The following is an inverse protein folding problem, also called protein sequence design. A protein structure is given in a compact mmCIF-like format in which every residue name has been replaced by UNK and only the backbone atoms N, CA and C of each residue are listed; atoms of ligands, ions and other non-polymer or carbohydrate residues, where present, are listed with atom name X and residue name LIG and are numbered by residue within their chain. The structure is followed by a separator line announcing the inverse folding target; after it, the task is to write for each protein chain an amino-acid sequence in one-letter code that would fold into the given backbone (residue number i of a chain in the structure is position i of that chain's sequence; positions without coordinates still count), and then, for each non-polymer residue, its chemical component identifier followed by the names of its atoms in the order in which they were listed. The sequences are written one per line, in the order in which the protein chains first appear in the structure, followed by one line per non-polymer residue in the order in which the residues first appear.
data_IF_383791818131
#
_entry.id   IF_383791818131
#
_cell.length_a   1.000
_cell.length_b   1.000
_cell.length_c   1.000
_cell.angle_alpha   90.00
_cell.angle_beta   90.00
_cell.angle_gamma   90.00
#
_symmetry.space_group_name_H-M   'P 1'
#
loop_
_entity.id
_entity.type
_entity.pdbx_description
1 polymer ?
#
# COMPACT_ATOMS: atom_id res chain seq x y z
N UNK A 1 -8.07 11.96 12.05
CA UNK A 1 -7.16 12.66 13.53
C UNK A 1 -8.19 14.15 13.56
N UNK A 2 -8.24 13.72 15.28
CA UNK A 2 -8.16 15.42 15.05
C UNK A 2 -7.71 15.82 16.31
N UNK A 3 -7.37 16.68 16.06
CA UNK A 3 -6.21 17.68 16.19
C UNK A 3 -6.82 18.89 17.19
N UNK A 4 -6.26 18.84 18.40
CA UNK A 4 -6.27 20.08 19.68
C UNK A 4 -5.74 21.54 19.82
N UNK A 5 -6.52 22.77 19.54
CA UNK A 5 -5.87 23.26 20.10
C UNK A 5 -6.30 23.80 21.33
N UNK A 6 -5.24 24.20 22.39
CA UNK A 6 -6.05 24.26 23.95
C UNK A 6 -5.76 26.11 23.79
N UNK A 7 -7.18 27.08 23.69
CA UNK A 7 -7.44 27.85 24.04
C UNK A 7 -8.37 28.29 25.17
N UNK A 8 -8.76 29.17 26.11
CA UNK A 8 -9.96 28.71 27.71
C UNK A 8 -10.84 29.42 26.88
N UNK A 9 -11.78 28.82 27.52
CA UNK A 9 -13.38 29.36 27.42
C UNK A 9 -14.46 29.30 26.17
N UNK A 10 -13.54 28.60 25.31
CA UNK A 10 -14.79 28.61 23.81
C UNK A 10 -14.79 27.26 23.57
N UNK A 11 -15.93 26.98 22.53
CA UNK A 11 -15.94 25.99 21.99
C UNK A 11 -15.16 25.31 21.08
N UNK A 12 -14.54 24.04 21.54
CA UNK A 12 -13.65 23.46 20.85
C UNK A 12 -14.08 23.17 19.20
N UNK A 13 -13.06 24.22 18.02
CA UNK A 13 -13.37 23.56 16.83
C UNK A 13 -12.57 22.56 16.74
N UNK A 14 -13.35 21.76 16.04
CA UNK A 14 -13.10 20.18 15.22
C UNK A 14 -12.97 20.48 13.84
N UNK A 15 -11.75 20.03 13.40
CA UNK A 15 -11.37 20.36 11.83
C UNK A 15 -11.68 18.27 11.62
N UNK A 16 -12.40 18.64 10.85
CA UNK A 16 -12.66 17.14 9.89
C UNK A 16 -11.55 16.79 8.24
N UNK A 17 -10.46 16.12 8.29
CA UNK A 17 -10.20 16.00 7.26
C UNK A 17 -10.70 14.29 6.85
N UNK A 18 -10.96 13.81 5.73
CA UNK A 18 -11.55 12.77 5.05
C UNK A 18 -11.04 12.27 3.75
N UNK A 19 -9.98 11.62 3.16
CA UNK A 19 -9.36 11.39 1.83
C UNK A 19 -10.02 9.62 1.71
N UNK A 20 -10.22 9.64 0.03
CA UNK A 20 -10.12 9.03 0.34
C UNK A 20 -9.14 8.22 -1.15
N UNK A 21 -8.72 6.92 -1.36
CA UNK A 21 -7.34 6.62 -1.67
C UNK A 21 -7.99 5.62 -3.06
N UNK A 22 -6.87 4.84 -3.26
CA UNK A 22 -7.02 3.82 -5.10
C UNK A 22 -8.38 2.99 -5.06
N UNK A 23 -9.12 2.85 -4.18
CA UNK A 23 -10.69 2.20 -4.72
C UNK A 23 -11.53 3.32 -4.83
N UNK A 24 -11.37 4.41 -4.93
CA UNK A 24 -12.47 5.43 -5.48
C UNK A 24 -11.44 6.00 -7.21
N UNK A 25 -10.12 5.99 -6.92
CA UNK A 25 -9.46 6.26 -7.91
C UNK A 25 -10.00 5.43 -9.40
N UNK A 26 -10.08 3.86 -9.16
CA UNK A 26 -10.21 3.22 -9.61
C UNK A 26 -11.46 2.97 -10.36
N UNK A 27 -12.90 3.20 -9.36
CA UNK A 27 -14.31 3.67 -9.25
C UNK A 27 -14.60 4.60 -10.77
N UNK A 28 -14.19 5.91 -10.41
CA UNK A 28 -13.85 6.87 -11.15
C UNK A 28 -13.30 6.34 -12.88
N UNK A 29 -12.09 6.04 -13.20
CA UNK A 29 -12.13 5.60 -14.34
C UNK A 29 -12.48 4.55 -14.89
N UNK A 30 -13.47 3.22 -14.34
CA UNK A 30 -14.74 2.38 -14.51
C UNK A 30 -15.65 3.36 -15.24
N UNK A 31 -15.95 4.64 -14.40
CA UNK A 31 -17.09 5.30 -14.72
C UNK A 31 -16.65 6.35 -16.02
N UNK A 32 -15.62 6.24 -16.01
CA UNK A 32 -15.29 7.05 -17.10
C UNK A 32 -15.17 9.13 -16.39
N UNK A 33 -14.88 9.31 -15.06
CA UNK A 33 -15.20 10.01 -14.28
C UNK A 33 -14.09 10.68 -14.62
N UNK A 34 -13.80 12.15 -14.60
CA UNK A 34 -12.35 12.92 -14.67
C UNK A 34 -12.53 12.77 -12.71
N UNK A 35 -11.25 12.78 -12.43
CA UNK A 35 -11.34 13.59 -10.81
C UNK A 35 -10.57 14.17 -11.10
N UNK A 36 -11.11 15.46 -10.70
CA UNK A 36 -10.36 17.06 -10.65
C UNK A 36 -9.12 16.83 -9.44
N UNK A 37 -8.18 16.59 -10.61
CA UNK A 37 -6.89 16.58 -9.79
C UNK A 37 -6.31 18.57 -9.82
N UNK A 38 -5.79 19.02 -8.90
CA UNK A 38 -5.38 19.98 -8.81
C UNK A 38 -6.24 21.55 -8.47
N UNK A 39 -5.65 22.54 -7.64
CA UNK A 39 -6.10 22.81 -6.76
C UNK A 39 -7.10 24.08 -7.23
N UNK A 40 -7.62 23.62 -8.28
CA UNK A 40 -8.56 24.35 -8.77
C UNK A 40 -9.93 24.33 -8.56
N UNK A 41 -10.56 23.13 -8.37
CA UNK A 41 -11.96 23.26 -8.24
C UNK A 41 -11.94 22.47 -6.25
N UNK A 42 -12.83 23.49 -5.19
CA UNK A 42 -12.88 22.40 -4.43
C UNK A 42 -14.17 21.74 -3.93
N UNK A 43 -14.71 20.97 -3.73
CA UNK A 43 -15.71 20.47 -3.54
C UNK A 43 -16.63 21.45 -3.23
N UNK A 44 -16.30 22.15 -2.15
CA UNK A 44 -16.84 23.36 -1.71
C UNK A 44 -17.58 24.07 -2.76
N UNK A 45 -16.82 24.70 -3.55
CA UNK A 45 -17.08 25.96 -4.73
C UNK A 45 -18.54 24.69 -5.80
N UNK A 46 -17.85 23.80 -5.89
CA UNK A 46 -19.17 22.80 -6.00
C UNK A 46 -20.99 23.16 -6.11
N UNK A 47 -20.44 22.93 -4.24
CA UNK A 47 -22.21 23.27 -3.67
C UNK A 47 -22.14 24.59 -3.93
N UNK A 48 -21.53 25.77 -4.16
CA UNK A 48 -22.24 27.00 -3.83
C UNK A 48 -22.36 27.48 -5.06
N UNK A 49 -22.03 26.74 -6.21
CA UNK A 49 -22.39 27.00 -7.54
C UNK A 49 -23.93 26.48 -7.91
N UNK A 50 -24.43 25.40 -7.55
CA UNK A 50 -25.52 24.93 -7.99
C UNK A 50 -25.98 24.59 -9.55
N UNK A 51 -23.90 24.32 -9.60
CA UNK A 51 -23.87 23.45 -11.27
C UNK A 51 -24.37 22.13 -11.74
N UNK A 52 -25.53 21.52 -11.91
CA UNK A 52 -25.87 20.57 -12.06
C UNK A 52 -25.06 19.73 -12.88
N UNK A 53 -24.04 20.60 -13.62
CA UNK A 53 -23.53 19.46 -15.44
C UNK A 53 -22.44 19.15 -14.07
N UNK A 54 -21.43 19.22 -13.34
CA UNK A 54 -20.51 19.09 -12.66
C UNK A 54 -20.75 18.30 -11.32
N UNK A 55 -21.79 18.18 -11.00
CA UNK A 55 -22.81 17.12 -10.35
C UNK A 55 -23.00 16.14 -10.20
N UNK A 56 -22.58 15.33 -11.77
CA UNK A 56 -23.04 14.43 -12.71
C UNK A 56 -22.08 13.06 -12.48
N UNK A 57 -21.10 13.21 -12.11
CA UNK A 57 -20.50 12.23 -11.43
C UNK A 57 -20.43 11.54 -10.24
N UNK A 58 -20.38 10.31 -10.53
CA UNK A 58 -21.28 9.32 -8.90
C UNK A 58 -19.85 9.59 -8.08
N UNK A 59 -18.93 9.61 -7.76
CA UNK A 59 -17.74 9.69 -6.98
C UNK A 59 -17.93 11.49 -6.64
N UNK A 60 -17.79 12.14 -7.22
CA UNK A 60 -18.17 13.46 -7.05
C UNK A 60 -19.47 13.64 -6.19
N UNK A 61 -20.37 12.76 -6.25
CA UNK A 61 -21.91 12.89 -5.50
C UNK A 61 -21.43 12.28 -4.39
N UNK A 62 -21.17 10.73 -3.98
CA UNK A 62 -20.28 10.27 -3.15
C UNK A 62 -20.26 11.10 -1.94
N UNK A 63 -18.49 12.13 -2.20
CA UNK A 63 -17.93 12.74 -1.48
C UNK A 63 -19.06 13.81 -0.55
N UNK A 64 -19.65 14.38 -2.11
CA UNK A 64 -20.45 15.66 -1.89
C UNK A 64 -21.69 15.38 -0.61
N UNK A 65 -22.23 13.90 -0.62
CA UNK A 65 -23.13 13.31 0.39
C UNK A 65 -22.63 13.04 1.47
N UNK A 66 -21.17 12.95 2.00
CA UNK A 66 -20.18 12.34 2.99
C UNK A 66 -20.31 13.77 3.74
N UNK A 67 -20.42 14.78 2.67
CA UNK A 67 -19.73 16.09 3.28
C UNK A 67 -20.90 16.60 3.94
N UNK A 68 -22.14 17.26 2.82
CA UNK A 68 -23.40 17.67 3.29
C UNK A 68 -24.11 16.65 4.28
N UNK A 69 -24.23 15.30 4.65
CA UNK A 69 -24.43 14.49 5.55
C UNK A 69 -23.11 14.89 7.06
N UNK A 70 -22.35 15.39 6.98
CA UNK A 70 -21.22 15.79 8.01
C UNK A 70 -21.96 17.11 8.32
N UNK A 71 -22.06 17.82 7.61
CA UNK A 71 -21.85 19.74 8.35
C UNK A 71 -23.64 19.30 8.53
N UNK A 72 -24.58 18.45 7.94
CA UNK A 72 -26.20 18.73 8.74
C UNK A 72 -26.02 17.86 10.00
N UNK A 73 -25.24 16.71 10.08
CA UNK A 73 -25.39 16.07 11.57
C UNK A 73 -24.27 16.34 12.57
N UNK A 74 -23.11 17.19 12.12
CA UNK A 74 -22.32 17.53 13.07
C UNK A 74 -22.01 19.18 13.28
N UNK A 75 -22.83 19.49 13.76
CA UNK A 75 -23.07 21.11 13.69
C UNK A 75 -21.17 22.05 14.35
N UNK A 76 -20.92 21.16 15.06
CA UNK A 76 -19.58 21.19 15.73
C UNK A 76 -18.09 21.01 15.10
N UNK A 77 -18.72 20.13 14.00
CA UNK A 77 -17.27 19.73 13.35
C UNK A 77 -16.85 20.62 12.12
N UNK A 78 -15.92 21.42 11.74
CA UNK A 78 -15.48 22.10 10.89
C UNK A 78 -15.15 21.13 9.99
N UNK A 79 -15.49 21.55 8.60
CA UNK A 79 -14.78 20.76 7.55
C UNK A 79 -14.22 22.13 6.49
N UNK A 80 -13.04 21.86 6.47
CA UNK A 80 -11.88 23.13 5.51
C UNK A 80 -12.57 22.98 4.04
N UNK A 81 -12.05 23.60 3.46
CA UNK A 81 -11.77 23.20 2.21
C UNK A 81 -10.52 22.25 1.97
N UNK A 82 -10.73 21.60 0.90
CA UNK A 82 -10.15 20.31 0.69
C UNK A 82 -9.88 20.03 1.22
N UNK A 83 -10.97 18.90 2.37
CA UNK A 83 -10.68 18.49 3.36
C UNK A 83 -11.35 17.01 3.30
N UNK A 84 -12.71 17.10 2.41
CA UNK A 84 -13.03 15.91 1.93
C UNK A 84 -12.72 15.63 0.15
N UNK A 85 -11.41 14.95 0.04
CA UNK A 85 -11.46 14.51 -1.47
C UNK A 85 -10.71 12.98 -1.82
N UNK A 86 -10.29 12.86 -2.76
CA UNK A 86 -9.58 11.76 -3.13
C UNK A 86 -8.30 12.27 -3.43
N UNK A 87 -7.14 11.49 -2.60
CA UNK A 87 -5.87 11.47 -2.64
C UNK A 87 -5.63 10.92 -3.97
N UNK A 88 -4.21 11.70 -4.58
CA UNK A 88 -3.32 11.20 -5.66
C UNK A 88 -2.76 10.23 -4.98
N UNK A 89 -2.23 9.30 -5.96
CA UNK A 89 -1.62 8.21 -5.71
C UNK A 89 -0.28 8.37 -4.91
N UNK A 90 0.17 9.46 -5.48
CA UNK A 90 1.80 10.27 -4.99
C UNK A 90 1.19 10.99 -3.74
N UNK A 91 0.28 11.64 -3.17
CA UNK A 91 -0.27 11.96 -2.06
C UNK A 91 0.06 11.33 -1.03
N UNK A 92 -0.77 9.72 -1.05
CA UNK A 92 -0.75 9.00 -0.52
C UNK A 92 0.92 8.32 -0.16
N UNK A 93 1.56 7.94 -0.94
CA UNK A 93 2.86 7.55 -1.03
C UNK A 93 3.65 8.39 -0.02
N UNK A 94 3.75 10.08 -0.38
CA UNK A 94 4.56 10.93 0.14
C UNK A 94 4.38 10.76 1.41
N UNK A 95 2.44 11.00 1.79
CA UNK A 95 2.13 11.28 3.30
C UNK A 95 2.28 9.65 4.04
N UNK A 96 2.62 8.82 3.45
CA UNK A 96 2.85 7.28 4.37
C UNK A 96 4.59 7.73 4.66
N UNK A 97 5.48 8.39 3.57
CA UNK A 97 6.42 8.62 4.35
C UNK A 97 6.64 9.47 4.98
N UNK A 98 5.83 10.64 5.02
CA UNK A 98 6.02 11.75 6.20
C UNK A 98 5.81 11.41 7.12
N UNK A 99 4.70 10.43 7.47
CA UNK A 99 4.09 9.53 8.64
C UNK A 99 5.45 9.40 9.39
N UNK A 100 6.36 8.12 8.81
CA UNK A 100 7.28 8.16 9.07
C UNK A 100 8.54 8.81 10.08
N UNK A 101 8.52 9.87 8.97
CA UNK A 101 9.90 10.73 9.46
C UNK A 101 9.15 11.82 10.81
N UNK A 102 7.88 11.85 10.51
CA UNK A 102 7.74 12.24 11.62
C UNK A 102 7.68 11.80 13.30
N UNK A 103 7.25 10.00 12.84
CA UNK A 103 7.31 9.29 14.50
C UNK A 103 8.73 9.07 14.69
N UNK A 104 9.89 8.80 13.92
CA UNK A 104 11.44 8.68 14.14
C UNK A 104 11.65 10.13 14.38
N UNK A 105 11.31 11.13 14.10
CA UNK A 105 11.41 12.42 14.62
C UNK A 105 11.16 12.53 15.93
N UNK A 106 10.11 12.03 16.71
CA UNK A 106 8.99 11.81 18.01
C UNK A 106 10.02 10.90 19.00
N UNK A 107 10.88 9.53 18.12
CA UNK A 107 11.73 9.21 19.23
C UNK A 107 10.72 7.64 18.77
N UNK A 108 9.69 7.62 17.88
CA UNK A 108 9.36 6.26 17.34
C UNK A 108 9.66 5.56 16.35
N UNK A 109 10.77 4.06 16.81
CA UNK A 109 11.94 3.53 15.94
C UNK A 109 11.62 2.16 15.84
N UNK A 110 11.24 1.76 17.19
CA UNK A 110 11.10 0.40 17.64
C UNK A 110 9.86 -0.44 17.35
N UNK A 111 10.27 -1.75 16.64
CA UNK A 111 8.88 -2.32 16.33
C UNK A 111 9.36 -3.84 17.12
N UNK A 112 8.18 -4.73 17.05
CA UNK A 112 7.96 -5.93 17.20
C UNK A 112 8.56 -7.42 16.44
N UNK A 113 9.58 -7.82 16.86
CA UNK A 113 9.81 -8.69 15.82
C UNK A 113 9.12 -10.10 15.80
N UNK A 114 8.34 -10.25 16.70
CA UNK A 114 8.21 -11.52 17.14
C UNK A 114 7.21 -11.54 18.40
N UNK A 115 5.92 -13.06 18.22
CA UNK A 115 5.23 -12.64 19.73
C UNK A 115 6.24 -13.44 21.10
N UNK A 116 7.26 -12.92 20.87
CA UNK A 116 8.42 -13.13 22.27
C UNK A 116 8.98 -11.69 22.71
N UNK A 117 8.57 -10.94 22.44
CA UNK A 117 8.40 -9.46 22.81
C UNK A 117 10.35 -9.20 22.62
N UNK A 118 10.62 -9.71 21.62
CA UNK A 118 11.66 -8.93 20.83
C UNK A 118 11.81 -7.76 20.17
N UNK A 119 12.18 -6.85 20.51
CA UNK A 119 12.28 -5.47 20.26
C UNK A 119 13.58 -5.04 18.67
N UNK A 120 12.90 -5.08 17.72
CA UNK A 120 13.78 -4.32 16.59
C UNK A 120 13.76 -2.95 16.48
N UNK A 121 15.24 -1.94 15.56
CA UNK A 121 14.88 -1.07 15.63
C UNK A 121 15.23 -0.47 13.77
N UNK A 122 14.41 0.24 13.59
CA UNK A 122 14.18 1.10 11.88
C UNK A 122 15.77 1.19 11.67
N UNK A 123 16.46 2.33 12.57
CA UNK A 123 17.51 3.03 12.12
C UNK A 123 18.97 2.10 12.79
N UNK A 124 18.50 0.90 13.13
CA UNK A 124 19.80 -0.33 13.79
C UNK A 124 19.10 -1.62 13.67
N UNK A 125 19.05 -2.06 11.89
CA UNK A 125 17.71 -3.06 11.76
C UNK A 125 19.02 -4.60 12.52
N UNK A 126 18.02 -5.54 13.09
CA UNK A 126 19.28 -6.94 13.38
C UNK A 126 19.82 -7.08 12.22
N UNK A 127 19.97 -7.57 11.63
CA UNK A 127 20.30 -8.28 10.84
C UNK A 127 21.62 -7.47 9.97
N UNK A 128 21.57 -6.04 10.14
CA UNK A 128 23.10 -5.06 9.85
C UNK A 128 23.87 -4.65 11.04
N UNK A 129 25.08 -4.59 10.97
CA UNK A 129 25.98 -3.70 12.15
C UNK A 129 26.33 -2.66 11.16
N UNK A 130 25.14 -1.68 10.98
CA UNK A 130 25.06 -0.25 10.26
C UNK A 130 23.67 0.44 10.55
N UNK A 131 24.31 1.59 11.64
CA UNK A 131 23.08 2.65 10.94
C UNK A 131 23.00 2.98 10.08
N UNK A 132 20.99 3.28 9.80
CA UNK A 132 20.77 3.62 9.04
C UNK A 132 20.46 5.66 9.69
N UNK A 133 20.64 6.32 8.54
CA UNK A 133 20.36 7.69 8.47
C UNK A 133 18.71 7.40 8.54
N UNK A 134 18.08 8.40 9.49
CA UNK A 134 16.47 8.75 9.72
C UNK A 134 16.23 9.14 8.13
N UNK A 135 16.53 9.86 7.50
CA UNK A 135 15.87 9.93 6.02
C UNK A 135 16.34 9.46 5.06
N UNK A 136 16.86 8.01 5.08
CA UNK A 136 16.49 6.64 4.07
C UNK A 136 16.12 5.88 4.52
N UNK A 137 15.19 5.81 5.54
CA UNK A 137 13.58 4.64 5.88
C UNK A 137 12.82 5.79 4.77
N UNK A 138 12.44 4.74 4.13
CA UNK A 138 11.37 4.15 3.12
C UNK A 138 10.17 3.69 3.41
N UNK A 139 8.85 3.99 2.76
CA UNK A 139 7.88 3.24 3.36
C UNK A 139 7.35 2.64 1.64
N UNK A 140 7.06 1.62 1.71
CA UNK A 140 5.86 0.73 0.77
C UNK A 140 4.51 0.83 1.61
N UNK A 141 3.57 1.51 0.68
CA UNK A 141 2.10 1.57 1.16
C UNK A 141 1.68 0.24 -0.02
N UNK A 142 0.67 -0.96 1.22
CA UNK A 142 0.44 -1.95 0.11
C UNK A 142 -0.77 -1.84 0.56
N UNK A 143 -1.65 -1.67 -0.34
CA UNK A 143 -3.29 -1.37 -0.45
C UNK A 143 -3.80 -2.51 -1.29
N UNK A 144 -5.21 -2.31 -1.24
CA UNK A 144 -6.20 -3.14 -2.20
C UNK A 144 -6.18 -2.98 -3.44
N UNK A 145 -6.58 -1.96 -3.67
CA UNK A 145 -6.35 -1.19 -5.54
C UNK A 145 -4.71 -0.96 -6.07
N UNK A 146 -3.97 -0.39 -5.31
CA UNK A 146 -2.66 0.23 -5.28
C UNK A 146 -1.56 -0.50 -4.23
N UNK A 147 -0.50 -0.30 -4.74
CA UNK A 147 0.99 -0.16 -3.74
C UNK A 147 1.81 1.43 -4.09
N UNK A 148 2.16 1.39 -3.35
CA UNK A 148 3.38 2.71 -3.14
C UNK A 148 4.44 2.52 -3.05
N UNK A 149 5.55 3.33 -3.29
CA UNK A 149 6.79 3.24 -2.71
C UNK A 149 7.50 4.64 -2.67
N UNK A 150 7.98 5.08 -1.79
CA UNK A 150 8.10 6.11 -1.38
C UNK A 150 9.75 6.39 -0.21
N UNK A 151 10.27 7.00 -0.83
CA UNK A 151 11.51 6.99 -0.60
C UNK A 151 12.65 8.56 -0.56
N UNK A 152 13.35 8.93 0.24
CA UNK A 152 14.53 10.32 -0.03
C UNK A 152 15.38 9.87 -1.30
N UNK A 153 15.73 10.80 -2.16
CA UNK A 153 16.33 10.92 -3.45
C UNK A 153 17.77 11.98 -2.50
N UNK A 154 18.88 11.80 -2.67
CA UNK A 154 19.30 13.34 -2.94
C UNK A 154 19.76 13.65 -4.06
N UNK A 155 19.80 15.22 -3.71
CA UNK A 155 20.47 16.11 -4.99
C UNK A 155 20.82 15.63 -6.10
N UNK A 156 22.17 15.14 -6.12
CA UNK A 156 22.87 14.20 -6.97
C UNK A 156 22.43 13.50 -7.97
N UNK A 157 21.19 12.65 -7.31
CA UNK A 157 20.67 11.36 -8.12
C UNK A 157 19.55 11.70 -9.08
N UNK A 158 19.45 12.88 -8.73
CA UNK A 158 18.11 13.44 -9.07
C UNK A 158 18.50 13.26 -10.47
N UNK A 159 17.78 12.60 -11.69
CA UNK A 159 18.09 12.49 -13.23
C UNK A 159 17.04 13.25 -13.86
N UNK A 160 16.37 12.95 -13.54
CA UNK A 160 14.91 13.89 -14.68
C UNK A 160 13.69 14.50 -13.25
N UNK A 161 13.12 15.45 -14.61
CA UNK A 161 11.64 16.24 -13.53
C UNK A 161 11.01 15.06 -14.16
N UNK A 162 10.53 14.92 -12.89
CA UNK A 162 8.90 14.03 -12.81
C UNK A 162 7.79 14.18 -11.97
N UNK A 163 6.59 13.96 -12.00
CA UNK A 163 5.56 14.57 -11.13
C UNK A 163 5.99 13.32 -10.09
N UNK A 164 6.82 11.92 -9.92
CA UNK A 164 6.95 11.27 -9.08
C UNK A 164 8.10 11.48 -8.05
N UNK A 165 8.73 12.96 -8.40
CA UNK A 165 9.44 13.65 -7.24
C UNK A 165 9.38 15.02 -6.37
N UNK A 166 9.09 14.81 -4.96
CA UNK A 166 8.12 15.63 -4.13
C UNK A 166 10.02 16.67 -3.95
N UNK A 167 9.93 17.77 -4.11
CA UNK A 167 11.18 18.48 -3.91
C UNK A 167 10.91 19.10 -2.02
N UNK A 168 12.11 18.30 -1.54
CA UNK A 168 12.06 18.86 0.10
C UNK A 168 13.32 19.91 0.45
N UNK A 169 12.72 20.88 0.83
CA UNK A 169 13.91 21.98 1.24
C UNK A 169 15.03 21.30 2.78
N UNK A 170 13.74 20.43 3.15
CA UNK A 170 14.91 19.75 4.63
C UNK A 170 13.51 18.63 4.52
N UNK A 171 13.76 17.50 5.28
CA UNK A 171 13.56 16.20 5.73
C UNK A 171 12.50 16.77 6.85
N UNK A 172 11.69 15.80 7.74
CA UNK A 172 11.13 16.22 8.47
C UNK A 172 11.71 15.96 9.83
N UNK A 173 12.71 14.69 10.14
CA UNK A 173 13.17 14.40 10.56
C UNK A 173 14.96 15.04 10.89
N UNK A 174 15.47 15.97 9.91
CA UNK A 174 16.82 16.48 9.78
C UNK A 174 16.15 17.76 8.74
N UNK A 175 16.06 18.83 9.29
CA UNK A 175 16.33 19.79 8.99
C UNK A 175 17.31 20.63 7.95
N UNK A 176 18.60 19.61 8.04
CA UNK A 176 19.88 19.90 7.57
C UNK A 176 19.80 19.34 5.88
N UNK A 177 18.91 18.47 5.63
CA UNK A 177 19.04 17.63 4.81
C UNK A 177 17.75 17.31 3.85
N UNK A 178 18.26 18.30 2.47
CA UNK A 178 17.16 18.56 1.21
C UNK A 178 17.23 17.54 0.64
N UNK A 179 16.42 17.83 -0.20
CA UNK A 179 16.61 16.32 -1.71
C UNK A 179 15.31 16.54 -2.06
N UNK A 180 15.20 15.07 -2.81
CA UNK A 180 13.26 14.79 -3.31
C UNK A 180 13.37 13.18 -2.38
N UNK A 181 11.82 13.55 -2.22
CA UNK A 181 11.16 12.65 -1.83
C UNK A 181 10.84 11.82 -3.77
N UNK A 182 11.66 10.46 -3.97
CA UNK A 182 10.64 10.09 -5.02
C UNK A 182 9.19 8.83 -4.79
N UNK A 183 8.25 9.36 -5.28
CA UNK A 183 7.11 8.50 -4.70
C UNK A 183 6.03 8.16 -5.95
N UNK A 184 5.85 6.89 -5.81
CA UNK A 184 5.47 6.44 -7.41
C UNK A 184 4.20 5.27 -6.42
N UNK A 185 2.75 5.70 -7.23
CA UNK A 185 1.66 5.17 -7.00
C UNK A 185 1.58 3.63 -7.90
N UNK A 186 1.69 2.20 -8.22
CA UNK A 186 0.63 1.52 -9.14
C UNK A 186 -0.30 1.30 -8.47
N UNK A 187 -1.60 2.41 -9.74
CA UNK A 187 -2.54 2.17 -9.94
C UNK A 187 -3.10 0.85 -10.25
N UNK A 188 -4.40 -0.17 -10.28
CA UNK A 188 -4.21 -1.73 -10.15
C UNK A 188 -3.63 -2.69 -9.77
N UNK A 189 -2.15 -2.28 -8.86
CA UNK A 189 -1.04 -3.05 -8.67
C UNK A 189 -1.20 -3.90 -7.16
N UNK A 190 -2.73 -3.03 -6.46
CA UNK A 190 -2.59 -3.71 -5.35
C UNK A 190 -3.34 -4.94 -5.10
N UNK A 191 -3.22 -5.41 -3.70
CA UNK A 191 -3.54 -6.68 -3.73
C UNK A 191 -4.89 -7.27 -4.35
N UNK A 192 -5.84 -6.87 -4.57
CA UNK A 192 -7.09 -7.41 -4.92
C UNK A 192 -7.38 -6.96 -6.02
N UNK A 193 -6.77 -5.86 -6.76
CA UNK A 193 -7.09 -5.35 -8.26
C UNK A 193 -6.29 -6.79 -8.98
N UNK A 194 -4.49 -6.71 -8.72
CA UNK A 194 -4.13 -8.04 -8.58
C UNK A 194 -4.57 -9.44 -9.06
N UNK A 195 -5.61 -9.53 -7.91
CA UNK A 195 -6.16 -10.76 -7.83
C UNK A 195 -6.62 -10.84 -9.01
N UNK A 196 -8.05 -10.22 -8.93
CA UNK A 196 -9.23 -9.97 -9.91
C UNK A 196 -8.14 -9.82 -11.90
N UNK A 197 -7.39 -9.27 -12.10
CA UNK A 197 -6.58 -9.48 -12.84
C UNK A 197 -5.62 -10.93 -13.28
N UNK A 198 -5.30 -11.68 -12.43
CA UNK A 198 -4.60 -12.84 -12.15
C UNK A 198 -5.64 -13.77 -12.25
N UNK A 199 -6.94 -13.80 -12.03
CA UNK A 199 -8.15 -14.87 -12.01
C UNK A 199 -8.64 -14.67 -13.71
N UNK A 200 -8.53 -13.45 -14.24
CA UNK A 200 -9.13 -13.35 -15.57
C UNK A 200 -7.79 -13.94 -16.71
N UNK A 201 -6.50 -13.72 -16.11
CA UNK A 201 -5.88 -14.19 -16.89
C UNK A 201 -5.93 -15.77 -16.60
N UNK A 202 -6.21 -16.81 -15.66
CA UNK A 202 -5.88 -17.67 -15.41
C UNK A 202 -7.27 -18.48 -16.25
N UNK A 203 -8.07 -17.80 -16.41
CA UNK A 203 -9.45 -17.51 -17.74
C UNK A 203 -8.85 -17.99 -18.71
N UNK A 204 -8.02 -17.38 -19.47
CA UNK A 204 -7.42 -17.27 -20.48
C UNK A 204 -6.61 -18.37 -20.79
N UNK A 205 -5.94 -18.65 -19.55
CA UNK A 205 -4.53 -19.55 -19.84
C UNK A 205 -4.33 -20.61 -19.70
N UNK A 206 -5.39 -21.27 -18.65
CA UNK A 206 -5.64 -22.70 -18.33
C UNK A 206 -7.34 -23.22 -18.73
N UNK A 207 -7.87 -22.28 -19.55
CA UNK A 207 -9.04 -22.97 -19.96
C UNK A 207 -10.17 -23.66 -19.00
N UNK A 208 -11.25 -22.72 -19.04
CA UNK A 208 -12.36 -23.32 -18.60
C UNK A 208 -13.29 -24.89 -18.56
N UNK A 209 -13.36 -25.68 -17.80
CA UNK A 209 -13.91 -27.04 -18.33
C UNK A 209 -14.79 -26.87 -17.27
N UNK A 210 -16.06 -27.07 -17.88
CA UNK A 210 -17.64 -27.71 -16.70
C UNK A 210 -17.46 -26.13 -15.56
N UNK A 211 -17.47 -24.58 -16.19
CA UNK A 211 -17.56 -23.85 -14.88
C UNK A 211 -16.23 -23.93 -14.11
N UNK A 212 -15.42 -24.51 -14.28
CA UNK A 212 -14.04 -25.01 -13.32
C UNK A 212 -12.38 -24.20 -14.40
N UNK A 213 -11.55 -23.50 -13.23
CA UNK A 213 -10.13 -23.24 -13.79
C UNK A 213 -9.74 -23.70 -12.67
N UNK A 214 -8.38 -24.33 -13.42
CA UNK A 214 -7.19 -24.15 -12.32
C UNK A 214 -6.70 -22.61 -11.77
N UNK A 215 -5.91 -22.67 -10.60
CA UNK A 215 -5.93 -21.74 -10.02
C UNK A 215 -4.04 -21.86 -9.61
N UNK A 216 -3.40 -21.72 -10.12
CA UNK A 216 -1.89 -22.46 -9.40
C UNK A 216 -1.67 -21.56 -8.24
N UNK A 217 -1.66 -20.46 -8.19
CA UNK A 217 -1.53 -19.68 -6.44
C UNK A 217 -2.93 -20.09 -5.45
N UNK A 218 -3.41 -21.05 -5.77
CA UNK A 218 -4.21 -21.17 -4.69
C UNK A 218 -4.11 -22.71 -4.21
N UNK A 219 -4.32 -23.27 -2.95
CA UNK A 219 -3.53 -24.24 -2.89
C UNK A 219 -4.20 -25.45 -3.09
N UNK A 220 -3.89 -26.93 -3.53
CA UNK A 220 -4.33 -28.08 -3.65
C UNK A 220 -5.46 -28.36 -2.95
N UNK A 221 -6.35 -28.76 -3.43
CA UNK A 221 -7.45 -29.24 -2.55
C UNK A 221 -8.89 -28.11 -2.24
N UNK A 222 -8.50 -27.21 -2.25
CA UNK A 222 -9.13 -25.67 -2.34
C UNK A 222 -10.03 -25.11 -3.63
N UNK A 223 -10.91 -24.75 -2.97
CA UNK A 223 -12.18 -24.12 -4.08
C UNK A 223 -12.31 -22.65 -3.43
N UNK A 224 -12.61 -21.72 -4.76
CA UNK A 224 -12.91 -20.37 -4.52
C UNK A 224 -13.53 -19.77 -5.27
N UNK A 225 -14.44 -19.46 -5.05
CA UNK A 225 -15.62 -18.56 -6.20
C UNK A 225 -14.29 -17.45 -6.77
N UNK A 226 -15.28 -16.88 -8.12
CA UNK A 226 -15.09 -15.95 -8.79
C UNK A 226 -15.37 -14.51 -8.27
N UNK A 227 -14.71 -13.44 -8.74
CA UNK A 227 -14.61 -12.12 -7.62
C UNK A 227 -16.28 -11.69 -8.13
N UNK A 228 -17.03 -11.78 -8.88
CA UNK A 228 -18.39 -11.44 -9.93
C UNK A 228 -19.02 -12.42 -9.04
N UNK A 229 -19.94 -11.77 -8.59
CA UNK A 229 -20.84 -12.66 -7.49
C UNK A 229 -22.07 -13.71 -8.66
N UNK A 230 -21.97 -12.80 -9.67
CA UNK A 230 -22.97 -13.38 -10.49
C UNK A 230 -22.34 -14.31 -11.68
N UNK A 231 -20.74 -14.92 -11.36
CA UNK A 231 -20.43 -16.06 -12.25
C UNK A 231 -20.40 -17.24 -11.39
N UNK A 232 -20.96 -18.38 -12.53
CA UNK A 232 -20.89 -19.72 -11.96
C UNK A 232 -19.40 -20.17 -11.72
N UNK A 233 -18.43 -19.56 -11.88
CA UNK A 233 -16.73 -19.64 -12.35
C UNK A 233 -16.59 -20.11 -11.00
N UNK A 234 -15.52 -21.70 -10.59
CA UNK A 234 -15.11 -22.28 -9.62
C UNK A 234 -13.89 -22.04 -9.83
N UNK A 235 -13.25 -21.93 -8.95
CA UNK A 235 -11.44 -21.69 -8.77
C UNK A 235 -10.81 -22.99 -8.04
N UNK A 236 -10.09 -23.53 -8.90
CA UNK A 236 -9.41 -24.96 -7.80
C UNK A 236 -7.71 -24.54 -7.68
N UNK A 237 -7.64 -24.82 -6.62
CA UNK A 237 -6.41 -24.68 -6.53
C UNK A 237 -5.77 -26.10 -6.66
N UNK A 238 -3.99 -25.63 -7.52
CA UNK A 238 -3.43 -27.13 -7.90
C UNK A 238 -1.78 -26.69 -7.31
N UNK A 239 -1.38 -25.71 -5.89
CA UNK A 239 0.16 -25.22 -5.32
C UNK A 239 1.02 -25.66 -6.59
N UNK A 240 0.77 -25.03 -7.98
CA UNK A 240 1.86 -25.31 -9.08
C UNK A 240 2.52 -23.99 -8.94
N UNK A 241 3.43 -24.10 -8.00
CA UNK A 241 4.53 -23.13 -7.70
C UNK A 241 4.77 -22.07 -8.73
N UNK A 242 5.63 -22.89 -9.86
CA UNK A 242 6.50 -21.88 -11.32
C UNK A 242 5.28 -21.56 -11.84
N UNK A 243 3.85 -22.20 -12.37
CA UNK A 243 3.18 -21.59 -12.82
C UNK A 243 2.45 -20.26 -12.00
N UNK A 244 2.44 -20.46 -10.80
CA UNK A 244 1.24 -19.16 -9.79
C UNK A 244 2.36 -18.13 -10.39
N UNK A 245 3.98 -18.03 -10.01
CA UNK A 245 5.16 -17.26 -10.31
C UNK A 245 4.52 -16.72 -11.89
N UNK A 246 4.47 -17.41 -13.01
CA UNK A 246 4.38 -17.28 -14.12
C UNK A 246 2.86 -16.24 -14.75
N UNK A 247 1.90 -16.82 -13.85
CA UNK A 247 0.50 -15.99 -14.00
C UNK A 247 1.00 -14.69 -13.03
N UNK A 248 1.36 -14.46 -12.02
CA UNK A 248 1.63 -13.73 -11.19
C UNK A 248 2.37 -12.60 -12.33
N UNK A 249 3.56 -12.77 -12.84
CA UNK A 249 4.45 -12.18 -14.00
C UNK A 249 3.46 -11.52 -15.07
N UNK A 250 2.37 -12.20 -15.30
CA UNK A 250 1.65 -11.95 -16.63
C UNK A 250 0.97 -11.36 -16.52
N UNK A 251 1.03 -10.49 -15.51
CA UNK A 251 -0.27 -9.05 -15.01
C UNK A 251 0.96 -7.93 -15.33
N UNK A 252 2.00 -7.81 -15.05
CA UNK A 252 3.36 -6.48 -15.42
C UNK A 252 3.17 -6.35 -16.68
N UNK A 253 3.88 -5.37 -17.00
CA UNK A 253 4.41 -5.17 -18.34
C UNK A 253 6.34 -5.19 -18.00
N UNK A 254 6.72 -6.10 -18.21
CA UNK A 254 8.37 -6.29 -18.18
C UNK A 254 8.83 -5.28 -19.50
N UNK A 255 8.28 -5.41 -20.82
CA UNK A 255 8.83 -5.09 -21.65
C UNK A 255 8.84 -3.74 -22.05
N UNK A 256 7.48 -2.82 -21.33
CA UNK A 256 7.42 -1.64 -21.32
C UNK A 256 9.15 -0.52 -21.72
N UNK A 257 8.48 0.43 -22.60
CA UNK A 257 9.90 0.87 -23.13
C UNK A 257 10.35 2.06 -21.55
N UNK A 258 11.51 1.83 -21.36
CA UNK A 258 12.16 2.59 -19.96
C UNK A 258 12.90 4.64 -20.26
N UNK A 259 11.62 4.83 -20.43
CA UNK A 259 12.26 6.27 -20.89
C UNK A 259 13.42 7.01 -20.04
N UNK A 260 13.43 6.45 -18.82
CA UNK A 260 14.68 6.79 -17.44
C UNK A 260 14.92 5.72 -16.99
N UNK A 261 16.29 5.14 -17.07
CA UNK A 261 17.00 4.28 -16.51
C UNK A 261 17.24 4.65 -14.62
N UNK A 262 17.36 3.87 -14.17
CA UNK A 262 16.73 2.87 -14.25
C UNK A 262 15.04 2.43 -13.96
N UNK A 263 14.65 1.70 -14.45
CA UNK A 263 12.98 1.19 -14.23
C UNK A 263 12.40 0.23 -13.46
N UNK A 264 11.53 0.38 -12.70
CA UNK A 264 10.61 -0.91 -12.32
C UNK A 264 9.48 -1.82 -13.21
N UNK A 265 8.87 -2.06 -13.39
CA UNK A 265 7.73 -2.17 -14.26
C UNK A 265 6.84 -1.25 -14.79
N UNK A 266 6.49 -1.62 -16.17
CA UNK A 266 5.48 -0.81 -16.59
C UNK A 266 6.21 0.19 -17.48
N UNK A 267 7.24 0.25 -17.16
CA UNK A 267 8.34 2.01 -17.79
C UNK A 267 8.74 2.63 -17.07
N UNK A 268 8.30 2.43 -15.81
CA UNK A 268 8.15 3.19 -14.84
C UNK A 268 9.48 3.70 -14.35
N UNK A 269 10.10 4.51 -14.23
CA UNK A 269 11.37 5.39 -13.51
C UNK A 269 11.27 4.90 -11.97
N UNK A 270 12.01 4.02 -11.44
CA UNK A 270 12.63 4.27 -10.11
C UNK A 270 13.78 4.12 -9.53
N UNK A 271 14.44 5.31 -9.33
CA UNK A 271 15.74 5.97 -8.35
C UNK A 271 16.53 4.56 -7.72
N UNK A 272 17.64 4.06 -7.41
CA UNK A 272 18.43 3.51 -6.93
C UNK A 272 17.84 3.78 -5.34
N UNK A 273 17.73 3.02 -4.33
CA UNK A 273 17.82 3.54 -2.99
C UNK A 273 19.51 3.63 -2.54
N UNK A 274 19.57 4.93 -2.05
CA UNK A 274 21.21 5.04 -1.35
C UNK A 274 21.61 4.19 0.05
N UNK A 275 22.40 3.54 -0.11
CA UNK A 275 22.81 2.26 0.92
C UNK A 275 23.29 3.04 2.18
N UNK A 276 23.43 2.67 3.12
CA UNK A 276 21.85 1.68 3.47
C UNK A 276 20.62 2.26 3.93
N UNK A 277 19.91 1.40 3.16
CA UNK A 277 18.50 2.01 3.21
C UNK A 277 17.54 0.76 4.46
N UNK A 278 16.62 1.35 4.94
CA UNK A 278 15.21 0.06 5.61
C UNK A 278 14.40 1.14 4.67
N UNK A 279 13.58 0.01 4.41
CA UNK A 279 12.02 0.28 4.12
C UNK A 279 11.11 -0.13 4.78
N UNK A 280 10.13 0.04 4.98
CA UNK A 280 9.19 0.07 6.43
C UNK A 280 7.49 -0.39 5.09
N UNK A 281 7.01 -1.75 5.23
CA UNK A 281 6.07 -2.00 4.33
C UNK A 281 4.80 -2.19 5.33
N UNK A 282 3.80 -1.36 5.23
CA UNK A 282 2.71 -1.36 5.99
C UNK A 282 1.57 -2.26 5.22
N UNK A 283 0.06 -2.17 6.02
CA UNK A 283 -0.62 -2.34 5.31
C UNK A 283 -0.93 -3.39 4.98
N UNK A 284 -1.55 -4.21 4.21
CA UNK A 284 -1.30 -6.03 3.72
C UNK A 284 -0.36 -6.38 3.83
N UNK A 285 1.21 -5.93 3.01
CA UNK A 285 2.39 -6.33 3.38
C UNK A 285 2.19 -6.61 4.87
N UNK A 286 1.37 -6.20 5.77
CA UNK A 286 2.21 -7.00 7.60
C UNK A 286 1.30 -7.71 7.38
N UNK A 287 0.32 -8.03 6.73
CA UNK A 287 -1.27 -9.09 7.25
C UNK A 287 -0.51 -10.28 6.28
N UNK A 288 0.25 -9.90 5.23
CA UNK A 288 0.78 -11.55 4.43
C UNK A 288 1.86 -12.01 5.56
N UNK A 289 2.66 -11.02 5.78
CA UNK A 289 4.35 -11.20 6.14
C UNK A 289 3.77 -11.86 7.33
N UNK A 290 2.48 -11.67 8.47
CA UNK A 290 2.49 -12.12 9.75
C UNK A 290 1.74 -13.33 9.33
N UNK A 291 0.51 -13.70 8.34
CA UNK A 291 0.62 -15.13 8.02
C UNK A 291 1.73 -15.94 8.12
N UNK A 292 2.96 -15.73 7.16
CA UNK A 292 3.09 -16.30 7.54
C UNK A 292 5.22 -16.56 8.48
N UNK A 293 4.61 -16.12 9.62
CA UNK A 293 5.07 -15.78 10.99
C UNK A 293 6.45 -14.34 11.09
N UNK A 294 6.29 -13.65 10.01
CA UNK A 294 7.31 -12.42 10.19
C UNK A 294 6.26 -10.97 10.28
N UNK A 295 7.01 -10.84 11.65
CA UNK A 295 6.79 -8.91 12.35
C UNK A 295 8.05 -8.65 12.65
N UNK A 296 7.96 -7.60 11.59
CA UNK A 296 9.52 -6.84 11.72
C UNK A 296 10.55 -7.02 10.83
N UNK A 297 11.85 -6.94 11.05
CA UNK A 297 12.73 -6.85 10.42
C UNK A 297 12.72 -8.19 9.78
N UNK A 298 12.83 -8.67 8.15
CA UNK A 298 12.92 -9.66 7.40
C UNK A 298 13.46 -10.03 6.04
N UNK A 299 14.29 -10.71 6.12
CA UNK A 299 15.16 -10.75 5.05
C UNK A 299 14.06 -11.15 4.03
N UNK A 300 15.21 -10.71 2.81
CA UNK A 300 14.23 -11.10 1.62
C UNK A 300 14.75 -12.65 1.35
N UNK A 301 15.54 -13.32 2.46
CA UNK A 301 15.57 -15.02 1.58
C UNK A 301 14.69 -15.31 2.69
N UNK A 302 14.52 -15.26 3.93
CA UNK A 302 13.54 -15.82 4.52
C UNK A 302 11.88 -15.72 4.14
N UNK A 303 11.97 -14.51 3.75
CA UNK A 303 10.64 -14.75 3.11
C UNK A 303 10.24 -15.42 2.02
N UNK A 304 11.05 -15.47 1.36
CA UNK A 304 10.94 -16.18 -0.39
C UNK A 304 10.79 -17.70 0.06
N UNK A 305 12.06 -18.01 0.97
CA UNK A 305 11.60 -19.13 1.46
C UNK A 305 10.17 -20.02 1.88
N UNK A 306 9.93 -19.24 2.95
CA UNK A 306 8.85 -19.21 3.65
C UNK A 306 7.28 -19.29 2.52
N UNK A 307 7.65 -18.34 1.68
CA UNK A 307 6.38 -18.32 0.69
C UNK A 307 6.20 -19.05 0.02
N UNK A 308 7.55 -20.25 -0.69
CA UNK A 308 7.24 -21.48 -1.33
C UNK A 308 6.84 -22.37 -0.68
N UNK A 309 7.58 -22.71 0.78
CA UNK A 309 7.69 -23.59 1.34
C UNK A 309 5.51 -23.69 1.79
N UNK A 310 4.88 -22.37 1.96
CA UNK A 310 3.39 -22.54 2.21
C UNK A 310 2.84 -22.66 0.84
N UNK A 311 3.09 -22.31 -0.47
CA UNK A 311 2.77 -22.31 -1.46
C UNK A 311 2.76 -23.87 -2.04
N UNK A 312 3.53 -24.78 -1.11
CA UNK A 312 3.58 -25.90 -2.02
C UNK A 312 2.81 -26.98 -1.18
N UNK A 313 2.18 -26.29 0.48
CA UNK A 313 1.27 -27.04 0.93
C UNK A 313 -0.29 -27.27 0.09
N UNK A 314 -0.77 -28.61 0.69
CA UNK A 314 -2.64 -28.50 0.35
C UNK A 314 -3.46 -27.50 1.24
N UNK A 315 -4.25 -27.87 0.70
CA UNK A 315 -5.42 -26.66 1.55
C UNK A 315 -5.64 -27.33 3.04
N UNK A 316 -5.18 -28.75 3.29
CA UNK A 316 -5.62 -29.04 4.70
C UNK A 316 -4.43 -29.01 5.55
N UNK A 317 -3.30 -29.22 4.76
CA UNK A 317 -2.20 -28.97 5.51
C UNK A 317 -2.16 -27.49 6.36
N UNK A 318 -2.33 -26.00 4.96
CA UNK A 318 -2.19 -25.40 5.54
C UNK A 318 -3.35 -24.66 6.48
N UNK A 319 -4.50 -25.58 6.64
CA UNK A 319 -5.51 -25.01 7.66
C UNK A 319 -5.32 -26.05 9.05
N UNK A 320 -4.30 -27.51 8.95
CA UNK A 320 -3.50 -27.90 10.10
C UNK A 320 -2.40 -26.86 10.84
N UNK A 321 -1.44 -26.10 9.61
CA UNK A 321 -0.63 -25.04 10.37
C UNK A 321 -1.27 -24.65 11.07
N UNK A 322 -2.10 -23.59 11.23
CA UNK A 322 -3.23 -23.12 11.68
C UNK A 322 -3.40 -23.36 12.74
N UNK A 323 -3.11 -24.41 13.44
CA UNK A 323 -3.84 -24.92 14.56
C UNK A 323 -2.46 -25.10 15.41
N UNK A 324 -1.51 -25.17 14.81
CA UNK A 324 -0.42 -25.14 15.66
C UNK A 324 0.00 -23.38 15.53
N UNK A 325 0.18 -22.82 14.73
CA UNK A 325 0.17 -21.51 14.85
C UNK A 325 -0.90 -20.61 15.15
N UNK A 326 -1.85 -20.34 15.84
CA UNK A 326 -3.02 -19.79 16.17
C UNK A 326 -3.03 -18.43 15.74
N UNK A 327 -1.84 -17.76 15.94
CA UNK A 327 -1.33 -16.13 15.68
C UNK A 327 -1.55 -15.91 14.49
N UNK A 328 -1.52 -16.42 13.21
CA UNK A 328 -1.33 -16.66 12.20
C UNK A 328 -2.83 -16.91 11.52
N UNK A 329 -3.46 -16.97 12.14
CA UNK A 329 -4.79 -17.02 11.52
C UNK A 329 -5.90 -15.95 11.32
N UNK A 330 -5.64 -16.12 9.65
CA UNK A 330 -7.07 -15.16 8.95
C UNK A 330 -7.92 -14.98 9.66
N UNK A 331 -8.96 -13.66 9.50
CA UNK A 331 -10.07 -13.56 10.31
C UNK A 331 -11.33 -14.05 9.36
N UNK A 332 -10.97 -14.94 8.19
CA UNK A 332 -12.32 -15.35 7.83
C UNK A 332 -11.58 -16.46 6.65
N UNK A 333 -11.96 -17.48 6.14
CA UNK A 333 -11.50 -18.58 5.39
C UNK A 333 -10.96 -18.31 4.18
N UNK A 334 -12.16 -17.46 3.56
CA UNK A 334 -11.61 -16.46 2.30
C UNK A 334 -10.17 -16.40 1.90
N UNK A 335 -9.95 -15.09 3.26
CA UNK A 335 -8.44 -14.74 3.39
C UNK A 335 -8.05 -15.73 3.28
N UNK A 336 -7.81 -17.00 4.30
CA UNK A 336 -6.54 -17.71 3.83
C UNK A 336 -6.74 -18.81 2.59
N UNK A 337 -7.89 -18.69 1.74
CA UNK A 337 -7.50 -19.22 0.15
C UNK A 337 -6.76 -18.48 -0.56
N UNK A 338 -6.37 -17.08 -0.35
CA UNK A 338 -5.82 -16.28 -1.37
C UNK A 338 -4.57 -16.11 -0.45
N UNK A 339 -4.26 -16.66 0.62
CA UNK A 339 -2.60 -16.30 1.10
C UNK A 339 -1.37 -16.46 -0.12
N UNK A 340 -1.49 -17.71 -0.27
CA UNK A 340 -0.42 -18.40 -1.33
C UNK A 340 -0.24 -17.23 -2.23
N UNK A 341 -1.26 -16.58 -3.60
CA UNK A 341 -1.25 -16.16 -4.15
C UNK A 341 -0.55 -14.55 -3.31
N UNK A 342 -1.46 -14.28 -2.25
CA UNK A 342 -0.59 -12.38 -1.98
C UNK A 342 0.80 -12.32 -1.78
N UNK A 343 1.15 -13.65 -0.81
CA UNK A 343 2.34 -13.69 -0.56
C UNK A 343 3.29 -13.57 -1.44
N UNK A 344 3.06 -14.63 -2.80
CA UNK A 344 3.76 -14.80 -4.31
C UNK A 344 3.71 -13.69 -4.84
N UNK A 345 2.64 -12.95 -4.92
CA UNK A 345 2.64 -11.60 -5.42
C UNK A 345 3.26 -10.30 -5.03
N UNK A 346 3.49 -10.50 -3.52
CA UNK A 346 4.43 -9.84 -2.84
C UNK A 346 5.75 -9.49 -3.42
N UNK A 347 5.94 -11.10 -3.28
CA UNK A 347 7.71 -11.71 -3.52
C UNK A 347 7.79 -11.41 -4.83
N UNK A 348 6.60 -11.36 -5.83
CA UNK A 348 7.65 -11.09 -7.31
C UNK A 348 7.59 -9.00 -7.77
N UNK A 349 6.55 -8.38 -6.84
CA UNK A 349 6.45 -7.37 -6.80
C UNK A 349 7.75 -6.98 -6.15
N UNK A 350 8.44 -7.30 -4.84
CA UNK A 350 9.54 -6.65 -4.39
C UNK A 350 11.18 -7.32 -4.80
N UNK A 351 10.82 -8.10 -5.46
CA UNK A 351 11.89 -9.11 -6.13
C UNK A 351 12.40 -8.49 -7.48
N UNK A 352 11.36 -8.74 -8.44
CA UNK A 352 11.60 -8.16 -10.01
C UNK A 352 10.83 -7.02 -10.22
N UNK A 353 9.88 -6.80 -9.50
CA UNK A 353 9.07 -5.10 -9.70
C UNK A 353 9.70 -4.06 -9.26
N UNK A 354 10.23 -4.03 -8.09
CA UNK A 354 11.00 -3.33 -7.05
C UNK A 354 12.74 -3.57 -7.59
N UNK A 355 13.34 -4.63 -8.06
CA UNK A 355 14.45 -5.31 -7.82
C UNK A 355 15.02 -4.95 -6.54
N UNK A 356 14.71 -5.50 -5.81
CA UNK A 356 15.22 -6.20 -4.13
C UNK A 356 16.08 -6.70 -4.43
N UNK A 357 17.08 -6.68 -3.70
CA UNK A 357 18.56 -7.72 -3.70
C UNK A 357 18.04 -8.44 -2.09
N UNK A 358 18.64 -9.78 -2.38
CA UNK A 358 18.29 -10.42 -0.44
C UNK A 358 19.15 -9.47 0.71
N UNK A 359 20.10 -8.60 0.35
CA UNK A 359 20.14 -7.69 1.24
C UNK A 359 20.17 -5.48 1.32
N UNK A 360 19.38 -5.67 -0.01
CA UNK A 360 19.31 -4.42 0.05
C UNK A 360 17.64 -4.01 -0.16
N UNK A 361 17.07 -3.26 -0.20
CA UNK A 361 16.56 -2.58 1.07
C UNK A 361 16.61 -3.48 2.43
N UNK A 362 16.57 -3.33 3.68
CA UNK A 362 15.97 -3.84 4.48
C UNK A 362 14.69 -3.69 4.79
N UNK A 363 13.97 -4.53 4.72
CA UNK A 363 12.44 -4.95 4.92
C UNK A 363 11.85 -4.82 6.18
N UNK A 364 11.10 -4.43 6.63
CA UNK A 364 10.53 -4.02 7.86
C UNK A 364 8.88 -4.00 7.63
N UNK A 365 8.29 -5.48 8.30
CA UNK A 365 6.64 -5.59 8.02
C UNK A 365 6.36 -5.09 9.35
N UNK A 366 6.07 -3.85 9.84
CA UNK A 366 5.34 -3.85 10.78
C UNK A 366 4.14 -2.19 10.54
N UNK A 367 3.03 -2.62 11.50
CA UNK A 367 2.00 -1.76 11.85
C UNK A 367 1.86 -0.78 12.37
N UNK A 368 3.24 -0.24 13.24
CA UNK A 368 3.42 0.70 14.31
C UNK A 368 5.16 0.42 14.65
N UNK A 369 5.24 1.63 15.06
CA UNK A 369 6.68 1.89 15.96
C UNK A 369 6.36 2.75 16.96
N UNK A 370 7.11 2.15 18.37
CA UNK A 370 6.86 2.52 19.52
C UNK A 370 5.08 2.50 19.80
N UNK A 371 4.16 1.81 19.36
CA UNK A 371 2.74 2.04 19.73
C UNK A 371 1.94 2.95 18.34
N UNK A 372 2.88 3.69 18.08
CA UNK A 372 2.04 4.15 17.14
C UNK A 372 1.74 3.76 15.68
N UNK A 373 0.65 4.11 15.53
CA UNK A 373 -0.17 3.38 13.72
C UNK A 373 1.08 4.25 12.59
N UNK A 374 1.87 3.19 11.89
CA UNK A 374 2.08 3.88 10.54
C UNK A 374 1.07 3.61 9.59
N UNK A 375 0.51 5.10 9.19
CA UNK A 375 -0.50 4.96 7.67
C UNK A 375 -0.33 6.65 7.18
N UNK A 376 -0.79 6.77 6.10
CA UNK A 376 -0.42 7.95 5.60
C UNK A 376 -1.42 8.71 6.37
N UNK A 377 -2.24 8.45 7.26
CA UNK A 377 -3.42 10.08 7.52
C UNK A 377 -2.41 10.51 8.25
N UNK A 378 -1.64 10.44 9.31
CA UNK A 378 -0.93 10.96 9.62
C UNK A 378 -0.11 12.20 9.20
N UNK A 379 0.81 11.75 8.10
CA UNK A 379 1.48 12.91 7.13
C UNK A 379 0.29 13.92 6.39
N UNK A 380 -0.39 12.83 5.94
CA UNK A 380 -1.79 14.22 5.18
C UNK A 380 -2.27 14.97 5.93
N UNK A 381 -3.00 15.15 7.21
CA UNK A 381 -3.07 16.10 8.54
C UNK A 381 -1.59 16.58 8.58
N UNK A 382 -0.30 16.39 9.17
CA UNK A 382 0.72 17.27 8.80
C UNK A 382 0.82 18.05 7.99
N UNK A 383 1.13 17.69 6.30
CA UNK A 383 1.06 18.90 5.57
C UNK A 383 -0.16 20.09 5.42
N UNK A 384 -1.55 18.99 5.41
CA UNK A 384 -2.37 20.14 5.54
C UNK A 384 -2.64 21.32 6.67
N UNK A 385 -2.22 20.95 7.72
CA UNK A 385 -2.68 21.73 8.88
C UNK A 385 -1.86 22.98 9.05
N UNK A 386 -0.62 23.22 8.25
CA UNK A 386 0.20 24.18 8.03
C UNK A 386 -0.28 25.49 7.94
#
# INVERSE_FOLDING_TARGET
HALQKETGSTQQEILLYAFATAGLRVLAEENNEILLDDDEYDINDLIEEDDDAMAANSVTQLLLSIRTHIDHAYPNIHIPKNSIRILSGIEEGLYGWITQQQLIRQGARSFTQTNANTIGNVLSPPSINTSIPPHHVGAIDFGGASTQISYWVPKKDHSAPSLDYQSIESTPVDPTVGGYVYTHSYLHYGIYQSRYTTIDKAQILYQVQGNIVKHPCLLEGSTAPHYDPLSQLQLEGSSEWNECLSLIRSIFDWKASCLHEPCSFNGVHMPKMVEPHTVIAFDYATVIAGHLGFHGDTSLHDISRQVELYCSMTWQEAQEDLLQFPDRKPQTEERLLWRCFEAAYMLVLFTEGYSFTENHPHIVFTRELNYDTISWALGAIVSNTK
#
